data_IF_013087840355
#
_entry.id   IF_013087840355
#
_cell.length_a   1.000
_cell.length_b   1.000
_cell.length_c   1.000
_cell.angle_alpha   90.00
_cell.angle_beta   90.00
_cell.angle_gamma   90.00
#
_symmetry.space_group_name_H-M   'P 1'
#
loop_
_entity.id
_entity.type
_entity.pdbx_description
1 polymer ?
#
# COMPACT_ATOMS: atom_id res chain seq x y z
N UNK A 1 -22.74 -13.02 10.76
CA UNK A 1 -22.43 -11.52 10.53
C UNK A 1 -21.78 -10.75 11.79
N UNK A 2 -20.84 -10.17 11.13
CA UNK A 2 -19.58 -9.31 12.27
C UNK A 2 -21.00 -7.71 11.95
N UNK A 3 -21.38 -7.50 13.29
CA UNK A 3 -22.15 -6.30 13.33
C UNK A 3 -21.19 -4.85 12.91
N UNK A 4 -21.71 -4.08 12.20
CA UNK A 4 -21.64 -2.97 11.96
C UNK A 4 -21.85 -1.94 12.99
N UNK A 5 -20.15 -1.90 13.59
CA UNK A 5 -20.34 -0.69 14.67
C UNK A 5 -19.09 0.20 13.58
N UNK A 6 -19.42 1.07 12.34
CA UNK A 6 -18.83 1.83 11.35
C UNK A 6 -17.79 1.89 12.31
N UNK A 7 -16.39 1.40 12.28
CA UNK A 7 -15.29 1.95 12.40
C UNK A 7 -14.97 3.04 11.30
N UNK A 8 -14.72 4.24 11.00
CA UNK A 8 -14.19 5.34 9.87
C UNK A 8 -13.27 4.84 9.49
N UNK A 9 -13.05 4.68 8.03
CA UNK A 9 -12.09 4.46 7.48
C UNK A 9 -11.80 5.42 6.58
N UNK A 10 -10.27 5.62 6.24
CA UNK A 10 -9.51 6.79 5.36
C UNK A 10 -9.38 5.87 4.20
N UNK A 11 -9.48 6.55 3.19
CA UNK A 11 -8.46 6.40 1.63
C UNK A 11 -7.77 7.56 1.39
N UNK A 12 -7.13 7.56 0.12
CA UNK A 12 -6.15 8.54 -0.40
C UNK A 12 -7.32 9.84 -1.09
N UNK A 13 -8.45 9.18 -1.14
CA UNK A 13 -9.40 9.95 -1.97
C UNK A 13 -9.97 11.30 -0.71
N UNK A 14 -9.59 11.12 0.52
CA UNK A 14 -9.98 12.00 1.80
C UNK A 14 -8.36 13.16 1.39
N UNK A 15 -8.83 14.75 1.59
CA UNK A 15 -8.36 15.71 1.23
C UNK A 15 -6.70 15.60 2.33
N UNK A 16 -7.33 15.31 4.12
CA UNK A 16 -6.78 15.47 4.58
C UNK A 16 -5.32 14.49 5.09
N UNK A 17 -5.73 12.87 4.23
CA UNK A 17 -5.34 12.26 3.83
C UNK A 17 -3.83 12.10 2.91
N UNK A 18 -4.75 12.81 2.02
CA UNK A 18 -3.71 12.96 1.15
C UNK A 18 -2.41 13.95 1.19
N UNK A 19 -2.77 15.01 1.71
CA UNK A 19 -1.80 16.18 2.92
C UNK A 19 -1.40 15.22 3.29
N UNK A 20 -1.71 14.58 3.97
CA UNK A 20 -0.27 13.52 5.19
C UNK A 20 0.25 12.71 4.60
N UNK A 21 0.54 11.75 2.91
CA UNK A 21 1.30 11.64 2.25
C UNK A 21 1.68 12.26 1.44
N UNK A 22 1.47 13.56 1.10
CA UNK A 22 1.94 14.28 -0.30
C UNK A 22 2.38 15.98 0.56
N UNK A 23 3.55 16.49 0.58
CA UNK A 23 3.98 17.91 0.66
C UNK A 23 3.02 18.77 -0.64
N UNK A 24 2.47 19.97 -0.60
CA UNK A 24 2.61 20.88 -1.78
C UNK A 24 3.65 20.79 -2.51
N UNK A 25 3.15 20.63 -3.63
CA UNK A 25 4.58 20.86 -4.94
C UNK A 25 5.51 19.32 -5.48
N UNK A 26 5.20 17.99 -4.09
CA UNK A 26 5.19 16.82 -4.86
C UNK A 26 4.22 16.17 -5.83
N UNK A 27 4.80 15.54 -6.13
CA UNK A 27 4.06 13.92 -7.66
C UNK A 27 4.03 12.52 -6.76
N UNK A 28 2.66 12.37 -6.86
CA UNK A 28 2.57 10.52 -6.68
C UNK A 28 2.27 10.22 -8.27
N UNK A 29 3.01 9.01 -8.81
CA UNK A 29 3.03 7.94 -10.11
C UNK A 29 1.54 7.49 -9.37
N UNK A 30 0.28 6.97 -10.14
CA UNK A 30 -0.34 6.04 -10.55
C UNK A 30 -0.26 5.04 -11.36
N UNK A 31 -0.36 3.40 -10.80
CA UNK A 31 0.09 2.38 -11.19
C UNK A 31 -1.15 0.99 -11.67
N UNK A 32 -1.45 0.64 -12.69
CA UNK A 32 -2.19 -0.20 -12.26
C UNK A 32 -1.43 -1.43 -13.51
N UNK A 33 -0.77 -2.15 -13.01
CA UNK A 33 -0.06 -3.04 -13.82
C UNK A 33 -0.93 -4.03 -14.58
N UNK A 34 -0.76 -5.31 -15.42
CA UNK A 34 -1.45 -6.18 -15.56
C UNK A 34 -2.76 -5.82 -16.60
N UNK A 35 -3.34 -4.83 -16.91
CA UNK A 35 -4.49 -4.00 -17.29
C UNK A 35 -4.63 -4.99 -18.28
N UNK A 36 -5.83 -5.82 -18.27
CA UNK A 36 -6.53 -6.72 -19.60
C UNK A 36 -6.07 -6.11 -21.18
N UNK A 37 -5.66 -6.61 -21.75
CA UNK A 37 -5.45 -5.97 -22.96
C UNK A 37 -4.86 -4.62 -23.21
N UNK A 38 -4.39 -4.09 -22.47
CA UNK A 38 -3.42 -2.54 -22.51
C UNK A 38 -2.26 -2.71 -21.87
N UNK A 39 -1.48 -4.10 -20.67
CA UNK A 39 -0.29 -4.03 -20.12
C UNK A 39 0.04 -3.07 -19.11
N UNK A 40 0.77 -1.91 -18.66
CA UNK A 40 0.94 -1.35 -17.63
C UNK A 40 0.10 0.20 -18.12
N UNK A 41 -0.86 0.61 -17.18
CA UNK A 41 -1.28 1.97 -16.93
C UNK A 41 -0.63 2.94 -16.03
N UNK A 42 -0.33 4.00 -16.27
CA UNK A 42 0.20 4.84 -15.45
C UNK A 42 -0.05 6.37 -16.12
N UNK A 43 0.10 6.96 -14.45
CA UNK A 43 -0.51 8.60 -14.58
C UNK A 43 0.63 9.40 -13.16
N UNK A 44 0.72 10.36 -13.52
CA UNK A 44 1.31 11.51 -12.36
C UNK A 44 0.61 12.59 -12.12
N UNK A 45 0.67 12.89 -10.76
CA UNK A 45 -0.67 13.46 -10.06
C UNK A 45 0.07 14.81 -9.11
N UNK A 46 -0.27 15.73 -8.89
CA UNK A 46 -0.02 17.07 -8.14
C UNK A 46 -1.55 17.33 -7.68
N UNK A 47 -2.16 17.34 -8.64
CA UNK A 47 -3.67 17.52 -8.11
C UNK A 47 -4.95 16.24 -7.43
N UNK A 48 -4.89 16.60 -6.43
CA UNK A 48 -6.22 15.67 -5.92
C UNK A 48 -7.32 15.86 -6.03
N UNK A 49 -7.89 16.49 -6.93
CA UNK A 49 -9.65 16.19 -7.34
C UNK A 49 -9.32 15.37 -8.74
N UNK A 50 -8.11 15.68 -9.82
CA UNK A 50 -7.95 14.99 -11.00
C UNK A 50 -7.50 13.51 -10.80
N UNK A 51 -5.92 13.24 -9.21
CA UNK A 51 -6.45 12.50 -8.99
C UNK A 51 -7.55 11.18 -8.53
N UNK A 52 -8.54 12.01 -7.68
CA UNK A 52 -9.62 11.38 -7.16
C UNK A 52 -10.68 11.10 -8.17
N UNK A 53 -10.88 11.76 -9.60
CA UNK A 53 -11.84 11.48 -10.70
C UNK A 53 -10.86 10.26 -11.37
N UNK A 54 -9.73 10.43 -12.07
CA UNK A 54 -9.43 9.47 -12.62
C UNK A 54 -8.74 8.40 -11.98
N UNK A 55 -8.56 7.93 -10.82
CA UNK A 55 -8.52 6.38 -9.95
C UNK A 55 -9.61 5.99 -10.09
N UNK A 56 -11.19 6.90 -9.39
CA UNK A 56 -12.13 6.37 -9.41
C UNK A 56 -12.84 5.77 -10.71
N UNK A 57 -12.63 6.32 -11.60
CA UNK A 57 -12.69 6.01 -13.02
C UNK A 57 -12.17 4.24 -12.91
N UNK A 58 -10.80 4.34 -13.52
CA UNK A 58 -9.98 3.60 -13.51
C UNK A 58 -10.10 2.21 -12.92
N UNK A 59 -10.64 2.44 -11.74
CA UNK A 59 -11.08 1.13 -10.77
C UNK A 59 -12.52 0.59 -11.39
N UNK A 60 -13.50 1.42 -11.29
CA UNK A 60 -14.53 1.16 -12.23
C UNK A 60 -14.13 0.64 -13.53
N UNK A 61 -13.87 1.04 -14.25
CA UNK A 61 -13.91 0.77 -15.76
C UNK A 61 -12.69 -0.32 -16.58
N UNK A 62 -11.94 -0.40 -15.46
CA UNK A 62 -10.50 -1.14 -15.76
C UNK A 62 -10.50 -2.81 -15.58
N UNK A 63 -9.68 -3.54 -16.15
CA UNK A 63 -9.99 -4.79 -15.73
C UNK A 63 -8.37 -5.09 -15.42
N UNK A 64 -8.10 -5.24 -13.61
CA UNK A 64 -6.92 -5.05 -12.95
C UNK A 64 -6.91 -5.85 -11.69
N UNK A 65 -5.78 -6.32 -11.38
CA UNK A 65 -5.74 -7.23 -10.05
C UNK A 65 -5.79 -5.77 -8.53
N UNK A 66 -5.51 -4.66 -9.27
CA UNK A 66 -5.20 -4.16 -8.21
C UNK A 66 -4.45 -2.14 -8.35
N UNK A 67 -5.03 -1.04 -8.14
CA UNK A 67 -3.92 -0.02 -8.20
C UNK A 67 -3.12 0.28 -7.04
N UNK A 68 -2.22 1.21 -7.72
CA UNK A 68 -1.18 0.92 -6.94
C UNK A 68 -0.41 3.07 -7.23
N UNK A 69 0.81 3.43 -5.86
CA UNK A 69 0.82 4.11 -6.01
C UNK A 69 2.49 4.73 -5.98
N UNK A 70 3.22 5.39 -5.70
CA UNK A 70 4.58 5.98 -5.79
C UNK A 70 4.56 6.24 -4.37
N UNK A 71 5.17 5.49 -2.93
CA UNK A 71 4.82 5.60 -2.01
C UNK A 71 6.09 6.70 -1.03
N UNK A 72 7.13 6.37 -1.84
CA UNK A 72 8.15 7.40 -1.63
C UNK A 72 8.69 8.58 -2.34
N UNK A 73 9.11 9.74 -1.87
CA UNK A 73 9.33 10.71 -2.25
C UNK A 73 10.49 10.86 -3.70
N UNK A 74 9.05 10.90 -5.36
CA UNK A 74 9.52 10.72 -6.15
C UNK A 74 9.84 12.36 -6.83
N UNK A 75 11.07 12.26 -7.76
CA UNK A 75 11.24 13.51 -8.87
C UNK A 75 10.79 14.17 -9.26
N UNK A 76 9.66 15.25 -9.17
CA UNK A 76 8.62 16.15 -9.33
C UNK A 76 8.64 16.40 -11.18
N UNK A 77 9.93 16.20 -11.68
CA UNK A 77 9.83 16.12 -12.91
C UNK A 77 9.39 15.41 -13.62
N UNK A 78 9.26 14.08 -12.98
CA UNK A 78 8.16 12.87 -13.94
C UNK A 78 6.89 13.17 -13.70
N UNK A 79 6.23 13.80 -13.56
CA UNK A 79 4.53 14.81 -13.91
C UNK A 79 4.77 15.14 -15.14
N UNK A 80 5.69 15.39 -16.30
CA UNK A 80 5.68 15.84 -17.48
C UNK A 80 5.50 13.87 -17.97
N UNK A 81 5.52 12.90 -17.60
CA UNK A 81 5.67 11.68 -18.14
C UNK A 81 4.01 11.53 -18.62
N UNK A 82 3.26 11.71 -17.27
CA UNK A 82 1.57 11.88 -17.90
C UNK A 82 1.08 13.47 -16.66
N UNK A 83 0.56 14.17 -17.20
CA UNK A 83 0.39 14.75 -16.25
C UNK A 83 -1.15 14.94 -15.59
N UNK A 84 -1.59 14.77 -14.82
CA UNK A 84 -2.56 14.58 -13.90
C UNK A 84 -4.05 13.97 -14.87
N UNK A 85 -3.14 12.57 -15.24
CA UNK A 85 -3.93 11.51 -16.25
C UNK A 85 -3.55 10.45 -16.21
N UNK A 86 -4.20 9.35 -16.45
CA UNK A 86 -3.77 7.94 -16.70
C UNK A 86 -3.50 7.64 -18.35
N UNK A 87 -2.46 6.98 -18.62
CA UNK A 87 -2.07 6.38 -20.06
C UNK A 87 -1.75 5.11 -20.53
N UNK A 88 -2.04 4.88 -20.97
CA UNK A 88 -0.82 3.07 -21.47
C UNK A 88 0.64 3.34 -21.36
N UNK A 89 1.34 2.89 -20.74
CA UNK A 89 2.63 3.06 -20.52
C UNK A 89 3.67 1.77 -20.45
N UNK A 90 4.82 1.93 -21.25
CA UNK A 90 6.28 0.94 -20.87
C UNK A 90 7.12 1.37 -19.85
N UNK A 91 6.57 2.98 -19.49
CA UNK A 91 8.16 3.53 -18.85
C UNK A 91 7.38 4.45 -17.52
N UNK A 92 8.07 3.95 -15.86
CA UNK A 92 7.06 3.97 -14.84
C UNK A 92 8.00 4.78 -14.00
N UNK A 93 8.18 5.05 -12.83
CA UNK A 93 9.24 5.60 -11.75
C UNK A 93 10.30 4.30 -11.31
N UNK A 94 11.64 4.63 -11.81
CA UNK A 94 12.53 3.37 -11.14
C UNK A 94 13.04 3.87 -9.71
N UNK A 95 14.04 2.79 -9.41
CA UNK A 95 14.18 3.38 -7.78
C UNK A 95 15.19 4.69 -7.87
N UNK A 96 15.75 4.76 -9.36
CA UNK A 96 16.71 5.95 -9.82
C UNK A 96 15.93 7.55 -10.01
N UNK A 97 14.65 7.30 -9.94
CA UNK A 97 14.08 8.40 -9.73
C UNK A 97 13.47 8.96 -8.21
N UNK A 98 13.75 8.33 -7.38
CA UNK A 98 13.34 8.67 -5.99
C UNK A 98 14.03 9.16 -4.98
N UNK A 99 13.66 10.42 -4.52
CA UNK A 99 14.72 11.25 -3.97
C UNK A 99 14.85 10.73 -2.06
N UNK A 100 13.85 10.58 -1.58
CA UNK A 100 14.10 9.95 -0.30
C UNK A 100 12.67 8.89 0.31
N UNK A 101 13.19 8.31 1.35
CA UNK A 101 12.41 7.51 2.05
C UNK A 101 11.87 8.15 2.86
N UNK A 102 10.24 8.32 3.00
CA UNK A 102 9.37 8.86 3.79
C UNK A 102 8.53 7.65 4.32
N UNK A 103 8.25 6.70 4.22
CA UNK A 103 7.95 5.58 4.56
C UNK A 103 8.67 4.51 4.87
N UNK A 104 9.28 3.67 6.33
CA UNK A 104 9.19 2.74 6.46
C UNK A 104 7.82 1.55 6.24
N UNK A 105 7.63 1.24 4.86
CA UNK A 105 6.50 0.10 4.48
C UNK A 105 6.74 -1.40 5.48
N UNK A 106 5.65 -2.14 5.90
CA UNK A 106 5.74 -3.47 6.21
C UNK A 106 4.49 -3.42 6.01
N UNK A 107 4.51 -5.18 4.90
CA UNK A 107 3.25 -5.26 4.37
C UNK A 107 3.56 -6.83 5.45
N UNK A 108 2.12 -7.42 5.95
CA UNK A 108 2.03 -8.77 6.47
C UNK A 108 0.89 -9.26 5.22
N UNK A 109 1.06 -10.42 4.52
CA UNK A 109 0.43 -11.22 3.50
C UNK A 109 0.19 -12.49 3.89
N UNK A 110 -0.80 -13.16 4.42
CA UNK A 110 -1.60 -14.44 4.57
C UNK A 110 -0.73 -15.34 3.35
N UNK A 111 -0.33 -16.67 4.13
CA UNK A 111 0.01 -17.39 2.70
C UNK A 111 -1.00 -18.10 2.34
N UNK A 112 -1.16 -17.83 0.97
CA UNK A 112 -2.41 -18.55 0.09
C UNK A 112 -1.73 -19.11 -1.17
N UNK A 113 -2.55 -19.96 -2.06
CA UNK A 113 -2.27 -20.05 -3.06
C UNK A 113 -2.32 -18.56 -4.24
N UNK A 114 -0.91 -18.50 -5.06
CA UNK A 114 -0.59 -16.92 -5.84
C UNK A 114 -1.71 -16.79 -6.65
N UNK A 115 -2.28 -15.77 -6.96
CA UNK A 115 -3.34 -15.67 -7.71
C UNK A 115 -4.81 -15.16 -7.39
N UNK A 116 -5.35 -15.78 -5.55
CA UNK A 116 -6.03 -15.72 -5.41
C UNK A 116 -6.18 -14.58 -4.15
N UNK A 117 -7.64 -14.25 -4.06
CA UNK A 117 -8.16 -12.97 -2.71
C UNK A 117 -8.31 -14.10 -1.42
N UNK A 118 -7.64 -13.14 -0.09
CA UNK A 118 -7.61 -13.89 1.13
C UNK A 118 -9.45 -14.10 1.36
N UNK A 119 -9.24 -15.26 2.18
CA UNK A 119 -10.30 -15.71 3.60
C UNK A 119 -10.27 -14.80 4.15
N UNK A 120 -11.36 -14.29 4.35
CA UNK A 120 -11.86 -13.69 5.86
C UNK A 120 -10.47 -14.29 7.05
N UNK A 121 -10.62 -15.56 7.24
CA UNK A 121 -9.81 -16.12 8.38
C UNK A 121 -8.07 -15.95 8.29
N UNK A 122 -7.61 -15.52 6.61
CA UNK A 122 -6.33 -15.42 6.13
C UNK A 122 -6.34 -13.65 6.58
N UNK A 123 -7.26 -13.22 6.37
CA UNK A 123 -7.14 -11.83 6.32
C UNK A 123 -6.79 -11.30 7.94
N UNK A 124 -7.73 -12.05 8.25
CA UNK A 124 -7.26 -11.92 10.63
C UNK A 124 -6.10 -12.27 10.97
N UNK A 125 -5.47 -12.89 10.26
CA UNK A 125 -4.24 -13.49 10.56
C UNK A 125 -3.56 -12.69 10.55
N UNK A 126 -3.26 -11.74 9.16
CA UNK A 126 -2.82 -10.94 8.64
C UNK A 126 -2.65 -9.70 9.45
N UNK A 127 -3.82 -9.31 9.85
CA UNK A 127 -4.60 -8.16 10.58
C UNK A 127 -3.45 -8.16 11.83
N UNK A 128 -3.94 -9.35 12.92
CA UNK A 128 -3.50 -9.53 14.20
C UNK A 128 -1.86 -9.20 14.26
N UNK A 129 -1.28 -9.97 12.75
CA UNK A 129 0.31 -9.68 12.81
C UNK A 129 0.84 -8.80 12.72
N UNK A 130 -0.06 -7.52 11.66
CA UNK A 130 0.14 -6.26 11.54
C UNK A 130 0.08 -5.64 12.91
N UNK A 131 -0.71 -5.74 13.73
CA UNK A 131 -0.98 -5.13 15.06
C UNK A 131 0.28 -5.40 15.93
N UNK A 132 0.52 -6.70 15.84
CA UNK A 132 1.84 -7.01 16.98
C UNK A 132 3.12 -6.54 16.62
N UNK A 133 3.04 -6.69 15.08
CA UNK A 133 4.40 -5.86 14.55
C UNK A 133 4.72 -4.53 15.17
N UNK A 134 3.26 -3.34 14.87
CA UNK A 134 3.03 -2.10 15.17
C UNK A 134 3.48 -2.24 16.76
N UNK A 135 2.96 -2.89 17.66
CA UNK A 135 3.22 -2.70 19.22
C UNK A 135 4.87 -2.46 19.36
N UNK A 136 5.10 -4.23 18.96
CA UNK A 136 6.77 -4.19 19.36
C UNK A 136 7.80 -3.03 18.34
N UNK A 137 7.61 -2.96 17.24
CA UNK A 137 8.27 -1.34 16.37
C UNK A 137 8.25 -0.09 17.80
N UNK A 138 7.04 -0.06 18.10
CA UNK A 138 7.00 1.18 18.97
C UNK A 138 7.87 1.04 20.28
N UNK A 139 7.87 -0.21 21.03
CA UNK A 139 8.55 -0.34 21.75
C UNK A 139 9.51 -0.76 22.04
N UNK A 140 10.37 -1.55 20.87
CA UNK A 140 11.57 -1.71 21.03
C UNK A 140 12.75 -0.94 20.00
N UNK A 141 11.86 -0.61 18.70
CA UNK A 141 12.76 0.86 17.91
C UNK A 141 12.57 1.71 18.16
N UNK A 142 11.43 2.38 19.00
CA UNK A 142 11.03 3.35 18.53
C UNK A 142 10.42 4.19 18.14
N UNK A 143 9.85 3.49 17.00
CA UNK A 143 9.44 3.95 15.82
C UNK A 143 7.86 4.87 16.10
N UNK A 144 7.74 5.90 15.24
CA UNK A 144 6.59 6.49 15.40
C UNK A 144 5.11 5.79 15.22
N UNK A 145 3.82 6.34 15.93
CA UNK A 145 2.78 5.74 15.46
C UNK A 145 2.66 5.32 14.24
N UNK A 146 2.29 4.03 13.20
CA UNK A 146 2.26 3.89 12.34
C UNK A 146 0.93 4.25 11.59
N UNK A 147 0.42 4.35 10.30
CA UNK A 147 -0.71 4.39 9.39
C UNK A 147 -0.70 2.97 9.72
N UNK A 148 -1.90 2.38 10.27
CA UNK A 148 -2.63 0.88 10.07
C UNK A 148 -3.84 0.73 9.04
N UNK A 149 -3.51 0.07 8.12
CA UNK A 149 -3.80 -0.23 7.16
C UNK A 149 -4.34 -1.36 6.06
N UNK A 150 -5.44 -1.98 6.15
CA UNK A 150 -5.88 -3.02 5.24
C UNK A 150 -5.61 -3.27 3.65
N UNK A 151 -5.09 -3.92 2.73
CA UNK A 151 -4.85 -3.81 1.40
C UNK A 151 -5.41 -4.35 0.53
N UNK A 152 -6.30 -5.00 1.17
CA UNK A 152 -7.57 -5.64 0.49
C UNK A 152 -7.34 -7.41 0.49
N UNK A 153 -6.43 -7.70 1.00
CA UNK A 153 -5.87 -8.85 1.33
C UNK A 153 -4.72 -9.25 2.19
N UNK A 154 -4.23 -8.23 2.85
CA UNK A 154 -3.06 -8.74 4.47
C UNK A 154 -3.33 -7.08 4.95
N UNK A 155 -2.75 -6.79 5.61
CA UNK A 155 -2.44 -6.03 6.58
C UNK A 155 -0.90 -4.88 6.11
N UNK A 156 -0.99 -3.69 6.18
CA UNK A 156 0.00 -2.84 5.75
C UNK A 156 0.70 -1.90 7.63
N UNK A 157 1.84 -1.58 7.50
CA UNK A 157 2.11 -0.61 8.71
C UNK A 157 2.86 0.00 7.61
N UNK A 158 2.78 1.85 7.88
CA UNK A 158 3.53 2.78 7.55
C UNK A 158 4.26 3.69 8.71
N UNK A 159 5.52 3.26 8.96
CA UNK A 159 6.30 4.38 9.81
C UNK A 159 6.86 5.10 9.32
N UNK A 160 6.23 6.65 9.83
CA UNK A 160 7.16 7.73 9.67
C UNK A 160 8.31 7.99 9.29
N UNK A 161 9.17 8.00 8.46
CA UNK A 161 10.94 8.74 8.68
C UNK A 161 11.42 10.03 8.18
N UNK A 162 12.12 10.72 8.79
CA UNK A 162 12.67 12.21 8.72
C UNK A 162 13.10 12.62 7.35
N UNK A 163 12.24 11.74 5.98
CA UNK A 163 12.65 11.76 4.71
C UNK A 163 14.07 11.12 4.44
N UNK A 164 14.68 10.17 4.18
CA UNK A 164 15.88 10.14 4.38
C UNK A 164 16.66 9.70 2.95
N UNK A 165 17.27 10.95 2.60
CA UNK A 165 18.22 10.50 1.24
C UNK A 165 18.41 9.00 0.75
N UNK A 166 17.91 8.55 -0.53
CA UNK A 166 18.34 7.14 -1.53
C UNK A 166 20.03 7.10 -1.36
N UNK A 167 20.56 6.45 -0.19
CA UNK A 167 21.42 5.85 -0.88
C UNK A 167 21.47 4.27 -0.34
N UNK A 168 22.62 3.52 -0.34
CA UNK A 168 23.19 2.29 0.19
C UNK A 168 22.72 2.46 1.77
N UNK A 169 23.57 3.04 2.32
CA UNK A 169 22.90 3.31 3.55
C UNK A 169 21.62 3.19 4.35
N UNK A 170 21.05 4.11 3.61
CA UNK A 170 19.16 3.95 4.26
C UNK A 170 18.45 2.83 3.15
N UNK A 171 18.73 2.11 2.36
CA UNK A 171 18.54 1.45 1.75
C UNK A 171 18.62 -0.47 2.37
N UNK A 172 20.10 -0.20 3.00
CA UNK A 172 20.41 -1.71 3.94
C UNK A 172 19.26 -1.35 4.84
N UNK A 173 19.32 -0.06 5.55
CA UNK A 173 18.82 0.10 7.03
C UNK A 173 17.52 -0.12 6.72
N UNK A 174 16.40 -0.12 5.75
CA UNK A 174 15.13 -0.39 5.31
C UNK A 174 15.25 -1.96 5.35
N UNK A 175 16.32 -2.77 4.80
CA UNK A 175 16.09 -3.93 4.49
C UNK A 175 16.57 -4.62 5.73
N UNK A 176 17.48 -4.51 6.54
CA UNK A 176 17.71 -4.90 7.47
C UNK A 176 16.58 -4.93 8.63
N UNK A 177 15.83 -3.57 8.65
CA UNK A 177 14.56 -3.77 10.08
C UNK A 177 13.54 -4.70 9.08
N UNK A 178 13.51 -4.61 7.98
CA UNK A 178 12.23 -5.47 7.19
C UNK A 178 12.73 -7.23 7.72
N UNK A 179 13.97 -7.45 7.41
CA UNK A 179 14.70 -8.87 7.85
C UNK A 179 14.06 -8.83 9.28
N UNK A 180 14.55 -7.75 10.22
CA UNK A 180 14.38 -8.45 11.70
C UNK A 180 12.97 -8.14 11.85
N UNK A 181 12.17 -8.15 11.13
CA UNK A 181 10.30 -8.09 11.48
C UNK A 181 10.15 -9.59 11.11
N UNK A 182 10.41 -9.95 9.68
CA UNK A 182 10.57 -11.54 9.28
C UNK A 182 10.74 -12.08 9.80
N UNK A 183 11.98 -12.35 10.31
CA UNK A 183 12.41 -13.31 11.77
C UNK A 183 12.15 -13.26 12.56
N UNK A 184 10.89 -12.24 13.46
CA UNK A 184 10.53 -12.27 14.64
C UNK A 184 8.94 -12.81 14.61
N UNK A 185 8.32 -12.59 13.48
CA UNK A 185 6.81 -12.49 13.26
C UNK A 185 6.32 -13.04 12.13
N UNK A 186 7.21 -13.72 11.44
CA UNK A 186 6.64 -14.70 10.12
C UNK A 186 5.91 -16.16 10.51
N UNK A 187 5.35 -16.40 10.35
CA UNK A 187 5.03 -17.84 10.76
C UNK A 187 4.20 -18.72 9.56
N UNK A 188 3.61 -19.85 9.69
CA UNK A 188 3.12 -20.85 8.61
C UNK A 188 1.62 -20.30 8.21
N UNK A 189 1.46 -18.59 8.44
CA UNK A 189 -0.28 -18.44 8.13
C UNK A 189 -0.19 -17.14 7.37
N UNK A 190 1.38 -16.37 8.04
CA UNK A 190 1.55 -14.82 7.52
C UNK A 190 2.85 -14.44 7.45
N UNK A 191 3.43 -14.19 6.62
CA UNK A 191 4.73 -13.80 6.15
C UNK A 191 5.34 -12.28 5.85
N UNK A 192 5.95 -11.75 6.59
CA UNK A 192 6.36 -10.54 6.25
C UNK A 192 7.33 -10.28 4.92
N UNK A 193 6.35 -9.22 3.78
CA UNK A 193 7.15 -8.96 2.39
C UNK A 193 8.80 -8.03 2.72
N UNK A 194 9.60 -9.02 2.61
CA UNK A 194 10.63 -8.27 2.90
C UNK A 194 11.05 -7.70 1.32
N UNK A 195 11.01 -7.53 0.42
CA UNK A 195 11.17 -7.23 -0.54
C UNK A 195 10.63 -5.57 -0.87
N UNK A 196 10.26 -5.66 -0.19
CA UNK A 196 9.32 -3.86 -0.35
C UNK A 196 10.50 -2.48 0.18
N UNK A 197 11.42 -3.44 0.17
CA UNK A 197 12.23 -1.94 0.64
C UNK A 197 13.45 -1.12 -0.42
N UNK A 198 12.98 -1.72 -1.41
CA UNK A 198 13.52 -0.89 -2.49
C UNK A 198 12.85 0.30 -2.94
N UNK A 199 13.33 1.63 -3.21
CA UNK A 199 13.41 2.58 -3.36
C UNK A 199 11.58 3.02 -4.52
N UNK A 200 11.55 2.58 -4.86
CA UNK A 200 10.44 2.92 -6.18
C UNK A 200 9.58 1.80 -5.67
N UNK A 201 9.65 1.20 -4.73
CA UNK A 201 8.28 0.38 -4.46
C UNK A 201 7.20 0.93 -4.77
N UNK A 202 6.13 0.66 -5.30
CA UNK A 202 4.59 0.86 -5.37
C UNK A 202 4.05 0.51 -4.37
N UNK A 203 2.95 1.17 -3.82
CA UNK A 203 2.05 0.25 -2.45
C UNK A 203 0.69 0.36 -3.13
N UNK A 204 -0.17 0.01 -2.29
CA UNK A 204 -1.56 0.06 -2.80
C UNK A 204 -1.89 1.10 -2.15
N UNK A 205 -2.51 1.38 -3.39
CA UNK A 205 -3.60 2.85 -3.62
C UNK A 205 -4.82 2.92 -2.22
N UNK A 206 -5.18 2.75 -1.30
CA UNK A 206 -6.05 2.76 -0.41
C UNK A 206 -7.21 3.31 -0.74
N UNK A 207 -8.25 2.96 -1.03
CA UNK A 207 -9.58 3.63 -1.22
C UNK A 207 -10.31 3.02 -3.37
N UNK A 208 -9.25 1.91 -3.54
CA UNK A 208 -9.63 1.02 -4.91
C UNK A 208 -9.61 -0.72 -4.61
N UNK A 209 -10.36 -0.98 -5.07
CA UNK A 209 -10.39 -2.37 -4.72
C UNK A 209 -9.02 -3.33 -5.52
N UNK A 210 -8.94 -4.65 -4.55
CA UNK A 210 -7.93 -5.80 -4.97
C UNK A 210 -8.94 -6.63 -5.93
N UNK A 211 -8.85 -7.27 -6.84
CA UNK A 211 -9.55 -7.87 -7.48
C UNK A 211 -8.58 -9.37 -7.91
N UNK A 212 -7.88 -10.08 -7.04
CA UNK A 212 -7.07 -10.84 -7.41
C UNK A 212 -7.73 -12.38 -7.24
N UNK A 213 -7.74 -12.73 -8.35
CA UNK A 213 -8.81 -13.65 -9.26
C UNK A 213 -10.25 -13.95 -9.05
N UNK A 214 -11.02 -15.07 -9.22
CA UNK A 214 -12.13 -14.73 -9.15
C UNK A 214 -12.88 -14.52 -7.44
N UNK A 215 -14.07 -14.03 -7.82
CA UNK A 215 -14.58 -14.11 -6.46
C UNK A 215 -15.03 -15.17 -6.26
N UNK A 216 -15.02 -15.54 -5.17
CA UNK A 216 -15.92 -17.43 -4.28
C UNK A 216 -16.50 -16.96 -3.36
N UNK A 217 -17.85 -17.26 -3.73
CA UNK A 217 -18.58 -17.33 -2.27
C UNK A 217 -18.46 -18.23 -1.35
N UNK A 218 -18.45 -18.27 -0.22
CA UNK A 218 -18.58 -19.68 0.75
C UNK A 218 -19.56 -20.95 0.30
N UNK A 219 -18.86 -21.89 0.80
CA UNK A 219 -19.35 -23.00 0.63
C UNK A 219 -19.66 -23.93 1.66
N UNK A 220 -20.30 -25.35 1.47
CA UNK A 220 -20.01 -26.28 2.17
C UNK A 220 -18.37 -26.46 2.96
N UNK A 221 -17.51 -26.71 1.74
CA UNK A 221 -16.49 -27.35 1.62
C UNK A 221 -15.28 -26.26 1.36
N UNK A 222 -15.63 -24.77 1.79
CA UNK A 222 -14.96 -23.88 1.27
C UNK A 222 -15.01 -22.45 1.75
N UNK A 223 -13.95 -21.67 2.42
CA UNK A 223 -14.27 -20.31 2.72
C UNK A 223 -14.54 -19.49 1.49
N UNK A 224 -15.02 -17.93 2.08
CA UNK A 224 -15.45 -17.26 0.70
C UNK A 224 -14.06 -16.49 0.50
N UNK A 225 -13.73 -15.83 -0.23
CA UNK A 225 -12.57 -15.37 -1.06
C UNK A 225 -13.47 -13.58 -1.85
N UNK A 226 -13.39 -13.26 -0.97
CA UNK A 226 -14.01 -11.44 -2.11
C UNK A 226 -13.05 -10.63 -2.55
N UNK A 227 -13.41 -9.92 -3.30
CA UNK A 227 -13.01 -8.70 -3.75
C UNK A 227 -12.79 -7.65 -2.73
N UNK A 228 -12.06 -6.66 -2.01
CA UNK A 228 -12.30 -6.04 -1.48
C UNK A 228 -12.01 -5.10 -1.22
N UNK A 229 -12.20 -3.25 -0.72
CA UNK A 229 -11.47 -2.41 -1.16
C UNK A 229 -10.54 -2.17 -0.07
N UNK A 230 -9.25 -1.48 -0.74
CA UNK A 230 -8.18 -1.25 0.41
C UNK A 230 -8.82 -0.21 1.49
N UNK A 231 -7.88 0.11 2.68
CA UNK A 231 -8.16 1.38 3.45
C UNK A 231 -7.56 1.25 4.66
N UNK A 232 -7.11 2.68 5.20
CA UNK A 232 -6.66 3.15 6.41
C UNK A 232 -7.36 2.80 7.68
N UNK A 233 -7.47 2.23 8.40
CA UNK A 233 -7.73 2.29 9.75
C UNK A 233 -7.76 3.50 10.43
N UNK A 234 -6.23 3.78 11.05
CA UNK A 234 -5.86 4.43 11.45
C UNK A 234 -4.17 5.49 11.01
N UNK A 235 -4.99 6.48 10.71
CA UNK A 235 -3.69 7.86 9.68
C UNK A 235 -2.62 7.76 10.73
N UNK A 236 -2.09 7.41 11.93
CA UNK A 236 -1.34 7.00 12.64
C UNK A 236 -0.65 8.75 12.96
N UNK A 237 0.64 8.87 13.70
CA UNK A 237 0.96 10.48 14.15
C UNK A 237 1.84 10.64 15.25
N UNK A 238 2.53 11.47 15.69
CA UNK A 238 3.29 11.94 16.89
C UNK A 238 2.28 11.62 18.18
N UNK A 239 2.76 10.88 18.92
CA UNK A 239 2.30 11.27 19.86
C UNK A 239 2.66 12.48 21.03
N UNK A 240 2.26 13.62 20.51
CA UNK A 240 2.08 14.91 21.07
C UNK A 240 1.30 15.87 20.18
N UNK A 241 -0.38 15.73 20.62
CA UNK A 241 -0.51 16.58 21.58
C UNK A 241 -0.78 15.82 22.92
#
# INVERSE_FOLDING_TARGET
MLSKLGTKTFTLFDSEVWKFFFNPGEVTEVRIPKVLNRGTVSGYFDDHEIFCKEVKKADKELNHDGIYFTLQVIDPRLLARAFNRLKVSSLTTSDNNVISYRWLPVDTDPVRPAGISSSDSELREALQLRDEVAVWAMDQLKLPYPIRAMSGNGGHLLFRLPDLHVNDESKRMIKTTLERFARQFDNEKVNIDTSVFNPGRIWKLYGTNTHKGDVLPAGPYRESRPHRMSYIENIGGTQND
#
